data_IF_058582518734
#
_entry.id   IF_058582518734
#
_cell.length_a   1.000
_cell.length_b   1.000
_cell.length_c   1.000
_cell.angle_alpha   90.00
_cell.angle_beta   90.00
_cell.angle_gamma   90.00
#
_symmetry.space_group_name_H-M   'P 1'
#
loop_
_entity.id
_entity.type
_entity.pdbx_description
1 polymer ?
#
# COMPACT_ATOMS: atom_id res chain seq x y z
N UNK A 1 8.54 -3.89 2.68
CA UNK A 1 8.07 -2.51 3.44
C UNK A 1 8.26 -1.16 2.25
N UNK A 2 7.31 -0.29 2.68
CA UNK A 2 6.10 0.01 3.81
C UNK A 2 4.94 -0.70 3.17
N UNK A 3 3.82 -1.39 4.28
CA UNK A 3 2.81 -1.66 3.94
C UNK A 3 1.72 -0.30 3.85
N UNK A 4 0.90 0.02 2.67
CA UNK A 4 -0.04 1.74 2.53
C UNK A 4 -0.74 1.32 1.85
N UNK A 5 -1.55 0.13 2.40
CA UNK A 5 -3.16 -0.28 2.20
C UNK A 5 -3.82 0.51 2.82
N UNK A 6 -4.45 1.34 2.65
CA UNK A 6 -6.15 2.15 3.33
C UNK A 6 -6.81 0.81 4.19
N UNK A 7 -6.85 1.05 5.29
CA UNK A 7 -7.94 0.14 6.16
C UNK A 7 -9.11 0.83 6.48
N UNK A 8 -10.38 0.18 6.33
CA UNK A 8 -11.56 0.75 6.94
C UNK A 8 -12.21 0.10 7.32
N UNK A 9 -11.59 -1.33 7.62
CA UNK A 9 -12.50 -2.34 7.90
C UNK A 9 -11.15 -2.98 9.75
N UNK A 10 -11.87 -2.49 10.45
CA UNK A 10 -11.01 -3.09 11.82
C UNK A 10 -10.94 -5.04 11.94
N UNK A 11 -11.85 -5.69 10.90
CA UNK A 11 -11.96 -7.11 11.19
C UNK A 11 -10.88 -7.53 10.35
N UNK A 12 -9.84 -7.11 9.83
CA UNK A 12 -9.10 -7.62 8.78
C UNK A 12 -7.54 -7.24 9.57
N UNK A 13 -7.42 -8.51 9.97
CA UNK A 13 -5.84 -8.68 10.90
C UNK A 13 -4.64 -8.05 10.73
N UNK A 14 -4.52 -7.68 9.22
CA UNK A 14 -3.52 -6.72 8.82
C UNK A 14 -3.88 -5.52 8.60
N UNK A 15 -4.78 -4.78 9.75
CA UNK A 15 -4.65 -3.99 9.47
C UNK A 15 -3.40 -2.86 10.57
N UNK A 16 -3.00 -4.22 11.27
CA UNK A 16 -1.96 -4.09 12.03
C UNK A 16 -0.57 -3.44 11.74
N UNK A 17 -0.41 -3.71 9.84
CA UNK A 17 0.80 -3.35 9.47
C UNK A 17 0.60 -1.97 8.79
N UNK A 18 -0.63 -1.06 8.53
CA UNK A 18 -0.73 -0.40 7.72
C UNK A 18 -0.92 1.10 8.49
N UNK A 19 -1.06 2.15 8.64
CA UNK A 19 -1.20 3.27 8.83
C UNK A 19 -2.61 4.17 9.13
N UNK A 20 -3.55 3.41 9.19
CA UNK A 20 -5.43 3.89 9.37
C UNK A 20 -6.04 4.08 7.79
N UNK A 21 -6.56 4.97 8.13
CA UNK A 21 -8.12 4.78 6.81
C UNK A 21 -7.77 6.12 6.52
N UNK A 22 -6.98 7.37 6.54
CA UNK A 22 -6.44 8.43 6.04
C UNK A 22 -5.68 8.40 4.92
N UNK A 23 -6.37 8.76 3.58
CA UNK A 23 -5.24 8.86 2.81
C UNK A 23 -4.04 9.84 2.19
N UNK A 24 -4.09 10.68 3.11
CA UNK A 24 -3.26 11.68 2.90
C UNK A 24 -2.20 11.71 3.66
N UNK A 25 -2.28 11.18 5.08
CA UNK A 25 -1.31 10.45 5.82
C UNK A 25 -0.68 9.53 5.27
N UNK A 26 -1.53 8.32 4.88
CA UNK A 26 -0.91 7.10 4.73
C UNK A 26 0.42 7.78 3.63
N UNK A 27 -0.16 8.57 2.56
CA UNK A 27 0.83 8.87 1.08
C UNK A 27 1.86 9.47 2.19
N UNK A 28 2.18 10.35 2.87
CA UNK A 28 2.91 10.89 3.62
C UNK A 28 3.74 10.32 4.22
N UNK A 29 3.26 9.38 5.34
CA UNK A 29 4.33 7.97 5.76
C UNK A 29 4.68 6.71 5.27
N UNK A 30 4.13 6.58 3.26
CA UNK A 30 4.57 6.24 2.75
C UNK A 30 5.88 6.60 1.94
N UNK A 31 5.85 8.09 1.62
CA UNK A 31 7.37 8.95 1.14
C UNK A 31 7.99 8.48 2.33
N UNK A 32 8.16 9.12 4.02
CA UNK A 32 8.90 8.95 4.73
C UNK A 32 9.61 7.58 4.88
N UNK A 33 8.92 6.89 4.90
CA UNK A 33 9.25 5.33 5.17
C UNK A 33 10.34 4.80 3.74
N UNK A 34 9.65 5.09 2.99
CA UNK A 34 10.91 4.80 1.80
C UNK A 34 12.03 5.33 1.41
N UNK A 35 12.07 6.96 1.79
CA UNK A 35 13.22 8.12 2.01
C UNK A 35 14.11 7.17 3.26
N UNK A 36 13.81 7.21 3.97
CA UNK A 36 14.03 6.44 5.41
C UNK A 36 14.82 5.33 5.37
N UNK A 37 14.16 4.07 4.52
CA UNK A 37 14.85 2.84 3.79
C UNK A 37 16.11 2.92 3.43
N UNK A 38 15.61 4.25 2.08
CA UNK A 38 16.80 4.26 1.03
C UNK A 38 18.09 4.81 0.99
N UNK A 39 17.27 6.00 2.65
CA UNK A 39 18.64 6.83 2.79
C UNK A 39 19.68 7.74 1.47
N UNK A 40 18.86 8.30 0.67
CA UNK A 40 18.52 8.63 -0.22
C UNK A 40 19.38 7.96 -1.83
N UNK A 41 20.26 6.73 -1.17
CA UNK A 41 20.77 6.05 -2.32
C UNK A 41 20.80 4.25 -1.75
N UNK A 42 20.11 3.46 -2.10
CA UNK A 42 19.94 2.11 -1.90
C UNK A 42 20.99 1.32 -2.02
N UNK A 43 22.65 2.00 -2.52
CA UNK A 43 23.59 1.28 -2.63
C UNK A 43 24.14 1.57 -1.35
N UNK A 44 24.17 2.58 -0.75
CA UNK A 44 25.19 3.12 0.33
C UNK A 44 24.67 2.01 1.65
N UNK A 45 26.48 1.94 2.46
CA UNK A 45 26.23 0.88 3.38
C UNK A 45 24.87 1.77 4.37
N UNK A 46 24.58 0.68 5.26
CA UNK A 46 23.13 1.18 6.02
C UNK A 46 22.18 1.33 5.11
N UNK A 47 21.61 1.40 3.76
CA UNK A 47 20.69 1.84 3.14
C UNK A 47 20.05 0.15 2.85
N UNK A 48 18.60 -0.40 2.36
CA UNK A 48 17.48 -1.06 2.41
C UNK A 48 17.30 -0.52 1.50
N UNK A 49 16.43 -1.59 0.35
CA UNK A 49 15.57 -1.68 -0.80
C UNK A 49 14.66 -1.45 -0.24
N UNK A 50 13.80 -0.23 -0.62
CA UNK A 50 12.26 -0.31 -0.53
C UNK A 50 11.31 -1.39 -1.16
N UNK A 51 10.63 -1.84 -1.01
CA UNK A 51 9.37 -2.82 -1.77
C UNK A 51 7.95 -2.38 -1.00
N UNK A 52 7.04 -1.15 -2.03
CA UNK A 52 5.71 -1.28 -1.34
C UNK A 52 4.83 -2.00 -1.52
N UNK A 53 3.78 -2.44 -0.53
CA UNK A 53 2.81 -3.47 -0.75
C UNK A 53 1.75 -2.70 -0.04
N UNK A 54 0.55 -3.64 -0.71
CA UNK A 54 0.08 -4.65 -1.43
C UNK A 54 -0.14 -4.29 -2.60
N UNK A 55 0.21 -4.08 -3.67
CA UNK A 55 -0.05 -3.79 -4.94
C UNK A 55 -1.09 -4.57 -5.44
N UNK A 56 -2.49 -3.69 -5.43
CA UNK A 56 -2.89 -2.82 -5.00
C UNK A 56 -4.99 -3.36 -4.04
N UNK A 57 -4.93 -2.22 -2.98
CA UNK A 57 -6.72 -2.00 -2.66
C UNK A 57 -6.83 -3.18 -1.71
N UNK A 58 -5.60 -3.88 -1.19
CA UNK A 58 -5.93 -5.14 -0.35
C UNK A 58 -6.44 -5.08 0.83
N UNK A 59 -6.12 -3.54 1.54
CA UNK A 59 -7.33 -3.27 2.73
C UNK A 59 -8.49 -3.20 2.47
N UNK A 60 -9.39 -3.40 1.29
CA UNK A 60 -10.59 -3.45 1.16
C UNK A 60 -11.50 -5.20 1.04
N UNK A 61 -10.38 -5.63 1.65
CA UNK A 61 -11.15 -7.15 1.58
C UNK A 61 -12.56 -7.10 2.12
N UNK A 62 -13.69 -7.90 1.48
CA UNK A 62 -14.91 -7.85 1.73
C UNK A 62 -15.19 -8.46 3.08
N UNK A 63 -15.92 -8.13 4.03
CA UNK A 63 -15.76 -8.75 5.47
C UNK A 63 -14.83 -8.40 6.13
N UNK A 64 -13.61 -7.98 6.15
CA UNK A 64 -12.43 -7.88 6.57
C UNK A 64 -11.44 -9.54 6.47
N UNK A 65 -12.20 -10.52 5.63
CA UNK A 65 -11.79 -11.53 5.52
C UNK A 65 -10.64 -11.66 4.68
N UNK A 66 -9.54 -11.85 5.16
CA UNK A 66 -7.78 -12.13 4.52
C UNK A 66 -7.98 -12.60 3.22
N UNK A 67 -7.40 -11.88 2.48
CA UNK A 67 -7.46 -12.62 0.64
C UNK A 67 -8.58 -12.93 -0.39
N UNK A 68 -9.86 -11.93 0.57
CA UNK A 68 -11.15 -11.90 0.19
C UNK A 68 -11.10 -10.98 -0.94
N UNK A 69 -12.65 -11.02 -1.89
CA UNK A 69 -12.81 -10.29 -3.29
C UNK A 69 -12.55 -8.77 -2.60
N UNK A 70 -11.93 -7.81 -3.66
CA UNK A 70 -12.15 -6.42 -3.50
C UNK A 70 -13.03 -5.83 -4.54
N UNK A 71 -14.18 -5.07 -3.88
CA UNK A 71 -14.76 -4.35 -5.94
C UNK A 71 -14.54 -3.01 -5.07
N UNK A 72 -14.42 -2.02 -6.17
CA UNK A 72 -14.86 -0.92 -5.74
C UNK A 72 -14.83 0.02 -7.27
N UNK A 73 -15.38 1.53 -7.50
CA UNK A 73 -15.48 2.10 -8.45
C UNK A 73 -14.16 2.65 -8.57
N UNK A 74 -13.93 2.80 -10.01
CA UNK A 74 -12.09 3.61 -10.21
C UNK A 74 -12.38 5.42 -9.65
N UNK A 75 -13.28 5.47 -9.03
CA UNK A 75 -13.30 6.58 -8.57
C UNK A 75 -12.73 7.24 -7.41
N UNK A 76 -13.37 5.60 -6.87
CA UNK A 76 -12.90 5.54 -5.31
C UNK A 76 -11.45 4.95 -5.22
N UNK A 77 -11.10 4.09 -6.26
CA UNK A 77 -9.86 3.53 -6.11
C UNK A 77 -8.71 4.67 -6.15
N UNK A 78 -8.74 5.27 -7.29
CA UNK A 78 -8.04 6.82 -7.38
C UNK A 78 -7.98 7.82 -6.38
N UNK A 79 -9.11 8.39 -5.70
CA UNK A 79 -9.45 9.24 -4.83
C UNK A 79 -8.51 8.69 -3.31
N UNK A 80 -8.92 7.74 -3.13
CA UNK A 80 -9.00 7.04 -1.56
C UNK A 80 -7.71 5.89 -1.01
N UNK A 81 -7.59 4.69 -2.20
CA UNK A 81 -6.67 3.89 -2.27
C UNK A 81 -5.21 3.74 -3.21
N UNK A 82 -5.27 4.63 -4.18
CA UNK A 82 -4.07 4.58 -4.84
C UNK A 82 -2.90 5.46 -4.67
N UNK A 83 -3.49 6.74 -3.93
CA UNK A 83 -2.59 7.90 -3.84
C UNK A 83 -1.38 7.25 -2.84
N UNK A 84 -1.65 6.35 -1.95
CA UNK A 84 0.20 5.93 -0.98
C UNK A 84 0.80 5.25 -1.84
N UNK A 85 0.76 4.22 -2.87
CA UNK A 85 1.68 3.84 -3.74
C UNK A 85 1.94 4.37 -4.25
N UNK A 86 1.15 5.91 -5.22
CA UNK A 86 1.73 6.82 -5.93
C UNK A 86 2.77 7.02 -4.89
N UNK A 87 2.38 7.67 -4.10
CA UNK A 87 3.70 8.42 -2.90
C UNK A 87 4.60 7.60 -2.89
N UNK A 88 4.85 6.50 -2.59
CA UNK A 88 6.21 5.42 -2.37
C UNK A 88 6.70 5.36 -3.81
N UNK A 89 6.03 5.12 -4.82
CA UNK A 89 6.45 5.41 -6.49
C UNK A 89 7.28 6.62 -6.37
N UNK A 90 6.54 7.87 -6.29
CA UNK A 90 7.09 8.98 -6.37
C UNK A 90 7.87 9.10 -5.32
N UNK A 91 8.87 8.71 -4.53
CA UNK A 91 9.71 8.32 -3.52
C UNK A 91 10.77 7.93 -4.08
N UNK A 92 10.82 7.16 -4.88
CA UNK A 92 11.54 6.30 -5.84
C UNK A 92 12.15 5.01 -4.93
N UNK A 93 11.02 4.19 -4.54
CA UNK A 93 10.57 2.40 -4.43
C UNK A 93 10.67 1.87 -5.60
N UNK A 94 11.80 0.91 -5.38
CA UNK A 94 12.40 0.48 -6.82
C UNK A 94 11.68 -1.00 -7.00
N UNK A 95 10.79 -1.94 -5.61
CA UNK A 95 10.02 -2.45 -5.95
C UNK A 95 8.67 -2.62 -5.62
N UNK A 96 7.66 -2.86 -6.41
CA UNK A 96 6.23 -3.48 -5.94
C UNK A 96 5.87 -4.26 -6.04
N UNK A 97 5.63 -4.95 -4.81
CA UNK A 97 5.06 -6.46 -4.38
C UNK A 97 3.50 -6.62 -4.15
N UNK A 98 2.99 -7.50 -5.25
CA UNK A 98 1.79 -7.34 -5.99
C UNK A 98 0.53 -7.96 -4.68
N UNK A 99 -0.76 -7.67 -4.73
CA UNK A 99 -1.82 -8.10 -3.67
C UNK A 99 -1.72 -9.40 -4.24
N UNK A 100 -2.46 -10.56 -3.21
CA UNK A 100 -3.27 -11.65 -3.23
C UNK A 100 -4.59 -11.74 -2.91
N UNK A 101 -5.60 -10.79 -3.73
CA UNK A 101 -6.79 -10.35 -3.80
C UNK A 101 -7.15 -10.41 -5.29
N UNK A 102 -8.68 -10.95 -5.70
CA UNK A 102 -9.26 -10.46 -6.19
C UNK A 102 -9.64 -9.16 -6.99
N UNK A 103 -9.72 -8.95 -7.75
CA UNK A 103 -10.34 -7.49 -8.27
C UNK A 103 -10.87 -7.45 -9.54
N UNK A 104 -11.85 -7.49 -9.71
CA UNK A 104 -12.69 -8.03 -10.88
C UNK A 104 -12.58 -7.07 -11.70
N UNK A 105 -12.72 -7.39 -13.09
CA UNK A 105 -12.69 -8.25 -13.88
C UNK A 105 -11.27 -8.93 -14.12
N UNK A 106 -10.32 -8.30 -13.47
CA UNK A 106 -8.70 -8.56 -14.08
C UNK A 106 -8.38 -8.97 -12.50
N UNK A 107 -7.60 -10.38 -12.43
CA UNK A 107 -6.77 -10.47 -11.03
C UNK A 107 -5.14 -9.69 -11.43
N UNK A 108 -5.11 -9.41 -9.95
CA UNK A 108 -4.26 -8.35 -9.44
C UNK A 108 -2.46 -8.71 -10.19
#
# INVERSE_FOLDING_TARGET
APMVDITRDPRWGRVSEGFGEDTWLVSKIAKVMVDGFQNGDPAKPGSVMASVKHFALYGAVEGGRDYNTVDMSPLRMHQDYLPPYKAAVDAGTPLIALSNTITPPLPA
#
